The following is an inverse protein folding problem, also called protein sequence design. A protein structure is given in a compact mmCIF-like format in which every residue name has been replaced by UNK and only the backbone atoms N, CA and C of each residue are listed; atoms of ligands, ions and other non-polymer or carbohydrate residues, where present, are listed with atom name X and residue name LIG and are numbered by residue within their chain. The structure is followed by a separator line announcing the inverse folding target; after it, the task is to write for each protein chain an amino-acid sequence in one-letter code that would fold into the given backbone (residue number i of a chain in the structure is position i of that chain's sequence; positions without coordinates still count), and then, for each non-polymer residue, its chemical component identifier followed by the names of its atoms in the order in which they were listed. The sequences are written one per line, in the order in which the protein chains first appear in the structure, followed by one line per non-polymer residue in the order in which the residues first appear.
data_IF_967408794900
#
_entry.id   IF_967408794900
#
_cell.length_a   1.000
_cell.length_b   1.000
_cell.length_c   1.000
_cell.angle_alpha   90.00
_cell.angle_beta   90.00
_cell.angle_gamma   90.00
#
_symmetry.space_group_name_H-M   'P 1'
#
loop_
_entity.id
_entity.type
_entity.pdbx_description
1 polymer ?
#
# COMPACT_ATOMS: atom_id res chain seq x y z
N UNK A 1 -19.36 2.19 -39.66
CA UNK A 1 -19.31 1.84 -38.30
C UNK A 1 -18.23 2.29 -37.32
N UNK A 2 -18.40 3.55 -36.29
CA UNK A 2 -17.22 3.83 -36.00
C UNK A 2 -17.50 3.16 -34.24
N UNK A 3 -16.51 2.71 -34.03
CA UNK A 3 -16.32 1.70 -32.91
C UNK A 3 -15.81 2.91 -31.54
N UNK A 4 -17.23 3.61 -30.95
CA UNK A 4 -16.75 4.34 -29.30
C UNK A 4 -16.40 3.71 -28.44
N UNK A 5 -15.01 3.78 -28.74
CA UNK A 5 -13.70 3.72 -27.35
C UNK A 5 -14.53 4.20 -25.88
N UNK A 6 -15.20 3.53 -25.25
CA UNK A 6 -15.07 4.11 -23.92
C UNK A 6 -14.61 4.46 -23.77
N UNK A 7 -13.98 6.17 -23.29
CA UNK A 7 -13.14 6.93 -22.44
C UNK A 7 -13.41 6.13 -21.11
N UNK A 8 -12.67 4.77 -20.70
CA UNK A 8 -12.63 4.65 -19.28
C UNK A 8 -12.44 6.12 -18.38
N UNK A 9 -13.41 6.32 -17.82
CA UNK A 9 -13.33 7.45 -16.34
C UNK A 9 -12.20 7.43 -15.57
N UNK A 10 -10.90 7.63 -16.14
CA UNK A 10 -10.23 7.30 -14.67
C UNK A 10 -10.70 8.01 -13.45
N UNK A 11 -10.93 6.96 -12.52
CA UNK A 11 -11.56 7.59 -11.18
C UNK A 11 -10.60 8.36 -10.45
N UNK A 12 -10.57 9.46 -10.57
CA UNK A 12 -10.18 10.67 -9.02
C UNK A 12 -9.42 9.80 -7.83
N UNK A 13 -7.91 10.29 -7.19
CA UNK A 13 -8.06 9.27 -6.04
C UNK A 13 -7.99 10.47 -4.98
N UNK A 14 -8.00 10.00 -4.09
CA UNK A 14 -8.34 10.41 -2.46
C UNK A 14 -7.18 10.87 -2.14
N UNK A 15 -5.93 11.42 -2.66
CA UNK A 15 -4.64 11.65 -2.64
C UNK A 15 -4.23 13.27 -2.41
N UNK A 16 -3.27 13.24 -1.84
CA UNK A 16 -2.31 14.65 -1.81
C UNK A 16 -2.37 15.65 -3.01
N UNK A 17 -2.28 14.97 -3.95
CA UNK A 17 -2.30 15.47 -5.27
C UNK A 17 -3.81 16.04 -5.93
N UNK A 18 -4.87 15.34 -5.19
CA UNK A 18 -6.19 15.79 -5.68
C UNK A 18 -6.97 16.30 -4.19
N UNK A 19 -6.28 16.85 -3.26
CA UNK A 19 -6.86 17.68 -2.12
C UNK A 19 -6.10 19.01 -2.06
N UNK A 20 -6.20 20.27 -1.37
CA UNK A 20 -5.95 21.20 -1.18
C UNK A 20 -4.77 20.89 0.16
N UNK A 21 -4.19 21.70 -0.11
CA UNK A 21 -3.18 21.62 1.00
C UNK A 21 -4.40 21.89 2.73
N UNK A 22 -3.83 20.90 3.63
CA UNK A 22 -4.85 20.99 5.05
C UNK A 22 -5.82 19.66 4.43
N UNK A 23 -5.80 19.09 3.58
CA UNK A 23 -7.31 18.02 3.54
C UNK A 23 -6.94 16.95 3.87
N UNK A 24 -7.06 15.75 3.33
CA UNK A 24 -7.69 14.36 3.58
C UNK A 24 -7.36 13.32 2.60
N UNK A 25 -5.88 12.48 2.53
CA UNK A 25 -5.54 11.83 1.65
C UNK A 25 -6.53 10.36 2.50
N UNK A 26 -6.98 9.36 1.32
CA UNK A 26 -8.00 8.07 2.20
C UNK A 26 -6.79 6.95 1.16
N UNK A 27 -6.17 6.34 2.35
CA UNK A 27 -5.42 4.95 1.61
C UNK A 27 -6.09 3.66 2.13
N UNK A 28 -5.91 2.84 1.46
CA UNK A 28 -5.77 1.61 1.68
C UNK A 28 -4.92 0.45 1.63
N UNK A 29 -4.12 -0.52 2.89
CA UNK A 29 -3.49 -1.15 2.86
C UNK A 29 -4.04 -2.76 3.47
N UNK A 30 -3.51 -3.81 2.73
CA UNK A 30 -3.56 -5.08 2.93
C UNK A 30 -2.44 -5.44 3.41
N UNK A 31 -2.11 -6.10 4.78
CA UNK A 31 -1.11 -7.40 5.30
C UNK A 31 -1.83 -8.43 4.72
N UNK A 32 -0.90 -8.79 3.80
CA UNK A 32 -1.27 -10.48 3.63
C UNK A 32 -0.78 -11.47 4.15
N UNK A 33 -1.50 -12.40 4.67
CA UNK A 33 -0.63 -13.33 6.07
C UNK A 33 -0.83 -14.75 5.07
N UNK A 34 0.20 -15.60 5.46
CA UNK A 34 0.01 -17.11 5.46
C UNK A 34 1.27 -17.32 6.83
N UNK A 35 0.23 -17.98 7.46
CA UNK A 35 0.90 -17.89 9.05
C UNK A 35 1.88 -16.84 9.53
N UNK A 36 2.42 -17.59 10.10
CA UNK A 36 3.30 -15.90 10.79
C UNK A 36 4.24 -15.67 9.77
N UNK A 37 4.09 -15.25 8.54
CA UNK A 37 4.58 -15.00 7.47
C UNK A 37 3.85 -13.76 6.54
N UNK A 38 4.06 -12.35 6.19
CA UNK A 38 3.99 -11.58 5.74
C UNK A 38 3.96 -11.37 4.26
N UNK A 39 3.21 -10.88 3.61
CA UNK A 39 3.95 -10.57 1.95
C UNK A 39 4.46 -9.07 1.97
N UNK A 40 5.75 -9.05 1.43
CA UNK A 40 6.25 -7.52 1.46
C UNK A 40 6.52 -7.65 -0.04
N UNK A 41 6.67 -6.56 -0.25
CA UNK A 41 7.45 -6.35 -1.99
C UNK A 41 8.52 -4.97 -1.54
N UNK A 42 9.36 -5.32 -2.98
CA UNK A 42 10.32 -3.90 -3.25
C UNK A 42 9.59 -3.54 -4.54
N UNK A 43 10.07 -2.24 -4.43
CA UNK A 43 9.30 -1.59 -5.82
C UNK A 43 10.24 -1.86 -6.80
N UNK A 44 9.96 -1.72 -8.16
CA UNK A 44 10.50 -2.36 -9.37
C UNK A 44 10.88 -0.78 -9.67
N UNK A 45 10.69 -1.01 -11.20
CA UNK A 45 10.60 0.19 -11.96
C UNK A 45 10.22 1.38 -11.64
N UNK A 46 10.68 2.40 -10.71
CA UNK A 46 9.63 3.89 -10.54
C UNK A 46 8.36 4.23 -11.62
N UNK A 47 8.92 4.06 -13.21
CA UNK A 47 7.76 4.53 -14.37
C UNK A 47 6.42 3.88 -13.92
N UNK A 48 7.02 2.71 -13.61
CA UNK A 48 5.26 1.83 -13.65
C UNK A 48 4.54 2.08 -12.50
N UNK A 49 5.27 2.26 -11.62
CA UNK A 49 4.77 2.72 -10.52
C UNK A 49 4.02 3.97 -10.45
N UNK A 50 4.98 5.16 -10.75
CA UNK A 50 4.44 6.57 -10.96
C UNK A 50 2.84 6.29 -12.34
N UNK A 51 3.56 5.60 -13.28
CA UNK A 51 1.79 5.55 -14.65
C UNK A 51 0.63 4.14 -13.87
N UNK A 52 1.10 3.29 -12.98
CA UNK A 52 -0.11 2.46 -12.81
C UNK A 52 -0.77 2.84 -11.17
N UNK A 53 0.39 3.05 -10.57
CA UNK A 53 -0.29 2.90 -9.35
C UNK A 53 -0.47 4.50 -8.67
N UNK A 54 0.04 5.40 -9.04
CA UNK A 54 0.16 6.86 -9.18
C UNK A 54 0.85 7.47 -7.64
N UNK A 55 2.26 6.71 -7.90
CA UNK A 55 3.23 6.58 -6.94
C UNK A 55 3.55 8.27 -7.32
N UNK A 56 3.77 9.57 -6.90
CA UNK A 56 4.20 10.55 -7.49
C UNK A 56 5.87 10.62 -7.49
N UNK A 57 5.61 11.40 -8.45
CA UNK A 57 6.93 10.60 -9.63
C UNK A 57 8.13 11.42 -9.35
N UNK A 58 8.07 12.46 -8.67
CA UNK A 58 9.51 13.02 -7.81
C UNK A 58 10.22 11.95 -6.68
N UNK A 59 8.85 10.80 -5.97
CA UNK A 59 9.29 10.31 -4.91
C UNK A 59 9.68 8.84 -5.79
N UNK A 60 9.00 8.13 -6.29
CA UNK A 60 8.99 6.91 -6.92
C UNK A 60 10.43 6.53 -7.24
N UNK A 61 11.32 7.26 -7.73
CA UNK A 61 13.01 6.46 -7.85
C UNK A 61 13.42 6.48 -6.35
N UNK A 62 13.20 7.49 -5.61
CA UNK A 62 13.80 7.45 -4.11
C UNK A 62 13.27 6.17 -3.48
N UNK A 63 11.92 5.71 -3.16
CA UNK A 63 11.73 4.52 -3.14
C UNK A 63 11.90 3.29 -3.51
N UNK A 64 11.99 3.58 -4.65
CA UNK A 64 12.71 2.11 -5.60
C UNK A 64 14.13 2.12 -5.19
N UNK A 65 14.70 2.87 -5.49
CA UNK A 65 16.62 3.04 -4.58
C UNK A 65 16.94 2.65 -3.02
N UNK A 66 15.80 2.75 -2.92
CA UNK A 66 15.45 2.46 -0.92
C UNK A 66 16.12 1.05 -0.87
N UNK A 67 15.36 0.09 -1.56
CA UNK A 67 15.91 -1.45 -1.93
C UNK A 67 14.55 -1.91 -0.48
N UNK A 68 13.93 -0.92 0.77
CA UNK A 68 12.97 -1.25 1.57
C UNK A 68 11.91 -1.51 1.08
N UNK A 69 10.96 -2.03 1.77
CA UNK A 69 10.07 -3.03 1.62
C UNK A 69 8.71 -2.36 1.17
N UNK A 70 7.81 -2.43 0.69
CA UNK A 70 6.46 -1.94 0.78
C UNK A 70 5.29 -2.88 0.51
N UNK A 71 3.97 -2.53 1.72
CA UNK A 71 2.95 -3.18 1.78
C UNK A 71 2.04 -2.75 0.59
N UNK A 72 1.28 -4.00 -0.23
CA UNK A 72 0.42 -3.87 -1.08
C UNK A 72 -0.77 -2.73 -0.74
N UNK A 73 -0.77 -1.51 -1.28
CA UNK A 73 -1.32 -0.39 -0.72
C UNK A 73 -1.55 0.53 -2.04
N UNK A 74 -2.76 1.34 -1.89
CA UNK A 74 -3.22 2.50 -3.09
C UNK A 74 -3.86 3.58 -1.91
N UNK A 75 -4.14 4.98 -2.49
CA UNK A 75 -5.01 5.87 -2.13
C UNK A 75 -6.80 5.21 -2.67
N UNK A 76 -7.84 5.50 -2.53
CA UNK A 76 -9.21 5.17 -2.71
C UNK A 76 -8.85 6.04 -3.94
N UNK A 77 -9.89 5.33 -4.79
CA UNK A 77 -10.67 6.03 -5.42
C UNK A 77 -12.24 6.72 -5.43
N UNK A 78 -12.26 7.77 -5.96
CA UNK A 78 -13.74 8.37 -5.20
C UNK A 78 -15.06 7.28 -6.06
N UNK A 79 -16.16 7.40 -4.87
CA UNK A 79 -17.28 6.52 -4.67
C UNK A 79 -16.73 5.05 -4.22
N UNK A 80 -15.51 4.70 -4.25
CA UNK A 80 -14.62 3.53 -3.67
C UNK A 80 -14.82 3.51 -2.43
N UNK A 81 -15.36 2.12 -1.52
CA UNK A 81 -15.29 1.80 -0.28
C UNK A 81 -13.84 1.39 -0.10
N UNK A 82 -13.10 1.75 1.49
CA UNK A 82 -12.10 1.07 1.77
C UNK A 82 -11.55 -0.44 1.46
N UNK A 83 -13.22 -1.52 1.94
CA UNK A 83 -12.77 -2.69 1.13
C UNK A 83 -12.93 -2.87 -0.23
N UNK A 84 -13.30 -2.24 -0.58
CA UNK A 84 -13.47 -2.50 -2.78
C UNK A 84 -11.87 -1.97 -2.88
N UNK A 85 -11.33 -1.39 -2.16
CA UNK A 85 -10.12 -1.02 -2.71
C UNK A 85 -9.17 -2.07 -2.09
N UNK A 86 -9.11 -2.30 -0.46
CA UNK A 86 -8.37 -3.71 -0.64
C UNK A 86 -8.46 -4.87 -1.50
N UNK A 87 -9.48 -5.30 -2.11
CA UNK A 87 -9.79 -6.42 -3.10
C UNK A 87 -9.34 -5.79 -4.56
N UNK A 88 -9.21 -4.45 -5.07
CA UNK A 88 -8.71 -4.02 -5.99
C UNK A 88 -7.31 -4.30 -5.92
N UNK A 89 -6.54 -3.87 -4.49
CA UNK A 89 -5.35 -3.83 -3.89
C UNK A 89 -4.67 -5.40 -4.64
N UNK A 90 -5.27 -6.29 -3.66
CA UNK A 90 -5.09 -7.82 -3.73
C UNK A 90 -5.17 -8.49 -5.46
N UNK A 91 -5.93 -7.72 -6.28
CA UNK A 91 -6.10 -8.63 -7.55
C UNK A 91 -5.41 -7.49 -8.53
N UNK A 92 -4.99 -6.56 -8.36
CA UNK A 92 -4.50 -5.88 -9.47
C UNK A 92 -3.50 -4.98 -9.08
N UNK A 93 -2.57 -5.42 -7.90
CA UNK A 93 -1.33 -5.02 -7.54
C UNK A 93 -0.72 -6.74 -7.26
N UNK A 94 -0.93 -7.33 -6.90
CA UNK A 94 -0.36 -9.03 -6.75
C UNK A 94 -0.84 -10.35 -7.05
N UNK A 95 -2.12 -10.04 -8.15
CA UNK A 95 -2.70 -10.65 -8.82
C UNK A 95 -2.84 -11.90 -7.63
N UNK A 96 -3.67 -12.00 -6.80
CA UNK A 96 -4.64 -12.29 -5.28
C UNK A 96 -6.29 -12.44 -5.50
N UNK A 97 -7.02 -13.62 -5.77
CA UNK A 97 -8.07 -13.37 -5.64
C UNK A 97 -8.54 -13.99 -4.28
N UNK A 98 -8.70 -13.20 -3.03
CA UNK A 98 -9.26 -13.23 -2.10
C UNK A 98 -10.80 -12.74 -1.57
N UNK A 99 -11.72 -14.07 -1.18
CA UNK A 99 -12.65 -13.39 -1.09
C UNK A 99 -13.11 -12.92 -0.11
N UNK A 100 -14.36 -11.96 -0.16
CA UNK A 100 -14.21 -10.63 0.70
C UNK A 100 -14.76 -11.10 2.13
N UNK A 101 -15.20 -12.49 2.19
CA UNK A 101 -15.24 -13.15 3.75
C UNK A 101 -13.89 -13.28 4.65
N UNK A 102 -12.77 -13.43 3.84
CA UNK A 102 -10.94 -13.69 4.03
C UNK A 102 -10.43 -12.40 4.14
N UNK A 103 -11.56 -11.37 4.20
CA UNK A 103 -10.76 -9.98 4.07
C UNK A 103 -11.52 -8.70 5.77
N UNK A 104 -10.36 -8.48 6.60
CA UNK A 104 -10.96 -7.67 7.65
C UNK A 104 -10.13 -6.89 7.98
N UNK A 105 -11.06 -5.77 8.08
CA UNK A 105 -10.41 -4.52 8.70
C UNK A 105 -9.63 -4.98 10.26
N UNK A 106 -8.44 -4.09 10.19
CA UNK A 106 -7.48 -4.50 11.31
C UNK A 106 -8.06 -3.47 12.59
N UNK A 107 -7.66 -2.30 11.60
CA UNK A 107 -7.03 -0.91 12.40
C UNK A 107 -7.46 0.14 11.20
N UNK A 108 -7.66 1.58 12.12
CA UNK A 108 -8.32 2.42 11.35
C UNK A 108 -7.14 3.65 11.80
N UNK A 109 -6.01 4.17 10.57
CA UNK A 109 -5.18 5.01 11.36
C UNK A 109 -5.28 6.24 11.20
N UNK A 110 -4.86 7.87 11.78
CA UNK A 110 -4.62 8.94 11.21
C UNK A 110 -3.26 9.30 11.29
N UNK A 111 -2.72 9.79 10.04
CA UNK A 111 -1.47 9.96 9.99
C UNK A 111 -1.51 11.56 9.60
N UNK A 112 -0.39 12.37 10.43
CA UNK A 112 0.04 13.70 9.53
C UNK A 112 1.23 13.63 9.22
N UNK A 113 0.93 13.96 7.48
CA UNK A 113 2.65 13.99 6.87
C UNK A 113 2.96 15.20 5.70
N UNK A 114 3.99 15.46 5.55
CA UNK A 114 4.25 16.72 5.17
C UNK A 114 5.16 17.68 6.58
N UNK A 115 5.38 18.82 6.36
CA UNK A 115 6.10 19.91 6.61
C UNK A 115 5.27 21.46 7.11
N UNK A 116 5.02 22.01 7.04
CA UNK A 116 4.33 23.29 7.11
C UNK A 116 5.03 23.92 6.23
N UNK A 117 6.58 24.03 6.85
CA UNK A 117 7.62 25.20 5.80
C UNK A 117 7.62 24.24 4.42
N UNK A 118 7.37 23.41 4.04
CA UNK A 118 7.67 22.61 2.71
C UNK A 118 6.28 23.17 1.75
N UNK A 119 6.49 23.76 0.56
CA UNK A 119 5.39 24.19 -0.58
C UNK A 119 5.58 23.11 -1.07
N UNK A 120 6.27 21.91 -1.21
CA UNK A 120 6.34 21.27 -2.24
C UNK A 120 5.33 19.73 -1.62
N UNK A 121 5.60 19.86 -0.10
CA UNK A 121 4.81 18.78 0.88
C UNK A 121 3.69 19.42 1.95
N UNK A 122 2.92 20.08 1.57
CA UNK A 122 2.44 20.62 2.71
C UNK A 122 1.37 19.69 3.42
N UNK A 123 1.13 20.41 5.40
CA UNK A 123 0.88 19.24 5.92
C UNK A 123 -0.54 18.44 5.36
N UNK A 124 -0.78 17.59 5.48
CA UNK A 124 -2.41 17.02 5.33
C UNK A 124 -2.40 15.52 6.00
N UNK A 125 -3.51 15.21 6.47
CA UNK A 125 -3.87 14.11 6.85
C UNK A 125 -4.48 12.72 6.02
N UNK A 126 -3.41 11.68 6.27
CA UNK A 126 -3.43 10.65 5.76
C UNK A 126 -4.95 9.53 6.69
N UNK A 127 -5.57 8.99 6.14
CA UNK A 127 -6.82 7.97 7.18
C UNK A 127 -6.28 7.23 5.95
N UNK A 128 -5.19 6.00 6.88
CA UNK A 128 -5.35 4.68 6.68
C UNK A 128 -6.34 3.30 7.15
N UNK A 129 -6.78 2.56 6.17
CA UNK A 129 -7.70 1.50 6.33
C UNK A 129 -6.90 0.48 5.95
N UNK A 130 -6.50 -0.38 7.35
CA UNK A 130 -5.58 -1.25 7.56
C UNK A 130 -6.44 -2.75 7.44
N UNK A 131 -6.15 -3.18 6.23
CA UNK A 131 -6.47 -4.66 5.80
C UNK A 131 -5.69 -6.12 6.15
N UNK A 132 -6.19 -6.97 7.18
CA UNK A 132 -5.79 -8.34 6.83
C UNK A 132 -6.19 -8.95 5.77
N UNK A 133 -5.61 -10.17 4.96
CA UNK A 133 -6.32 -11.19 4.44
C UNK A 133 -5.38 -12.64 4.64
N UNK A 134 -5.82 -13.12 4.44
CA UNK A 134 -4.59 -14.85 5.19
C UNK A 134 -4.93 -15.22 3.47
N UNK A 135 -4.11 -15.87 3.52
CA UNK A 135 -4.27 -17.15 2.36
C UNK A 135 -3.46 -18.48 2.43
N UNK A 136 -3.82 -19.29 1.88
CA UNK A 136 -3.21 -20.64 1.98
C UNK A 136 -1.77 -20.67 1.42
N UNK A 137 -0.93 -22.03 2.29
CA UNK A 137 0.42 -22.06 1.72
C UNK A 137 -0.45 -22.61 -0.46
N UNK A 138 -0.59 -23.49 -0.58
CA UNK A 138 -1.34 -23.29 -2.30
C UNK A 138 -1.23 -22.18 -2.80
N UNK A 139 -2.12 -21.32 -2.20
CA UNK A 139 -2.30 -19.77 -2.63
C UNK A 139 -1.42 -18.80 -3.07
N UNK A 140 -0.38 -19.03 -1.70
CA UNK A 140 1.34 -18.51 -1.42
C UNK A 140 2.05 -18.86 -2.57
N UNK A 141 2.45 -20.23 -2.74
CA UNK A 141 3.19 -20.73 -3.69
C UNK A 141 2.47 -20.86 -5.05
N UNK A 142 1.10 -20.28 -5.59
CA UNK A 142 1.01 -19.72 -6.80
C UNK A 142 1.46 -18.22 -7.57
N UNK A 143 1.54 -17.66 -6.08
CA UNK A 143 2.26 -16.09 -6.14
C UNK A 143 2.59 -15.99 -7.23
N UNK A 144 2.90 -15.33 -8.30
CA UNK A 144 3.70 -14.19 -9.05
C UNK A 144 4.02 -13.58 -8.94
N UNK A 145 5.78 -13.00 -8.65
CA UNK A 145 5.89 -11.69 -8.73
C UNK A 145 5.79 -10.90 -10.34
N UNK A 146 4.66 -9.85 -10.12
CA UNK A 146 4.65 -9.09 -11.18
C UNK A 146 5.88 -8.52 -11.21
N UNK A 147 6.28 -7.57 -12.89
CA UNK A 147 6.93 -7.02 -13.45
C UNK A 147 7.27 -5.35 -12.60
N UNK A 148 6.45 -4.91 -12.16
CA UNK A 148 6.40 -3.66 -11.30
C UNK A 148 6.94 -3.94 -9.44
N UNK A 149 7.53 -5.15 -9.30
CA UNK A 149 8.01 -5.61 -8.22
C UNK A 149 9.41 -5.66 -8.25
N UNK A 150 10.51 -5.59 -7.77
CA UNK A 150 11.96 -6.10 -8.09
C UNK A 150 12.30 -7.44 -7.21
N UNK A 151 11.21 -7.53 -5.63
CA UNK A 151 10.80 -8.42 -4.86
C UNK A 151 9.28 -8.83 -4.53
N UNK A 152 9.04 -9.75 -4.90
CA UNK A 152 7.87 -10.13 -3.78
C UNK A 152 7.77 -11.34 -3.19
N UNK A 153 7.64 -11.51 -1.68
CA UNK A 153 7.78 -12.65 -0.86
C UNK A 153 7.43 -12.56 0.53
N UNK A 154 6.87 -13.82 0.47
CA UNK A 154 6.36 -13.97 2.27
C UNK A 154 7.76 -14.04 3.03
N UNK A 155 7.68 -13.05 3.96
CA UNK A 155 9.05 -12.65 5.30
C UNK A 155 8.16 -13.14 6.19
N UNK A 156 9.21 -13.30 6.95
CA UNK A 156 8.77 -13.80 9.01
C UNK A 156 8.33 -12.58 9.62
N UNK A 157 7.23 -12.66 9.94
CA UNK A 157 6.27 -11.19 10.75
C UNK A 157 7.85 -10.57 11.62
N UNK A 158 7.85 -11.39 12.62
CA UNK A 158 9.03 -11.48 13.56
C UNK A 158 10.85 -11.13 13.51
N UNK A 159 10.81 -11.18 11.95
CA UNK A 159 12.01 -10.33 11.56
C UNK A 159 11.78 -9.40 10.39
N UNK A 160 10.66 -8.81 10.57
CA UNK A 160 10.62 -7.18 9.75
C UNK A 160 10.82 -6.35 11.21
N UNK A 161 11.12 -5.28 10.81
CA UNK A 161 11.35 -3.65 11.56
C UNK A 161 10.57 -2.81 10.85
N UNK A 162 10.37 -1.98 11.36
CA UNK A 162 9.76 -0.58 10.95
C UNK A 162 10.52 0.21 9.81
N UNK A 163 12.02 -0.17 9.83
CA UNK A 163 13.23 0.86 9.11
C UNK A 163 13.35 -0.03 8.03
N UNK A 164 12.47 -1.76 8.22
CA UNK A 164 12.75 -2.17 6.58
C UNK A 164 12.07 -1.67 5.70
N UNK A 165 11.07 -0.74 5.88
CA UNK A 165 9.73 -0.40 4.95
C UNK A 165 10.31 1.27 4.58
N UNK A 166 9.86 1.43 3.10
CA UNK A 166 9.28 3.01 3.00
C UNK A 166 8.31 3.39 2.58
N UNK A 167 7.90 4.60 2.92
CA UNK A 167 6.64 5.31 2.73
C UNK A 167 5.92 5.30 3.92
N UNK A 168 6.68 4.92 4.88
CA UNK A 168 5.33 4.96 6.38
C UNK A 168 4.82 3.88 6.33
N UNK A 169 5.10 2.68 5.57
CA UNK A 169 4.64 1.31 5.63
C UNK A 169 5.03 0.37 6.57
N UNK A 170 5.91 1.03 7.44
CA UNK A 170 6.28 0.29 8.86
C UNK A 170 5.90 0.91 9.67
N UNK A 171 5.58 2.31 9.71
CA UNK A 171 4.53 2.95 11.26
C UNK A 171 3.53 2.29 10.93
N UNK A 172 2.74 2.17 10.22
CA UNK A 172 1.06 1.42 10.01
C UNK A 172 1.25 0.20 10.67
N UNK A 173 2.30 -1.13 10.53
CA UNK A 173 2.15 -2.17 10.85
C UNK A 173 2.50 -2.07 12.45
N UNK A 174 3.69 -0.80 12.51
CA UNK A 174 4.03 -0.67 14.05
C UNK A 174 3.07 -0.11 15.06
N UNK A 175 1.84 0.81 14.61
CA UNK A 175 0.56 1.56 15.21
C UNK A 175 0.02 0.13 15.59
N UNK A 176 -0.34 -0.85 13.96
CA UNK A 176 -1.32 -1.90 14.33
C UNK A 176 -0.90 -3.12 15.53
N UNK A 177 0.27 -2.68 15.89
CA UNK A 177 0.99 -3.76 16.88
C UNK A 177 1.21 -5.10 16.36
N UNK A 178 1.97 -4.99 15.05
CA UNK A 178 2.30 -6.30 14.39
C UNK A 178 3.71 -6.20 14.17
N UNK A 179 4.23 -5.08 14.20
CA UNK A 179 5.99 -5.19 14.65
C UNK A 179 6.02 -5.43 15.75
N UNK A 180 7.08 -6.23 16.35
CA UNK A 180 7.46 -6.35 17.56
C UNK A 180 7.90 -4.50 17.91
N UNK A 181 7.44 -4.24 19.26
CA UNK A 181 8.40 -3.19 19.83
C UNK A 181 9.72 -3.31 20.15
N UNK A 182 10.42 -2.45 19.37
CA UNK A 182 12.06 -2.60 19.56
C UNK A 182 12.23 -2.14 21.07
N UNK A 183 11.48 -2.77 22.26
CA UNK A 183 12.19 -2.47 23.24
C UNK A 183 13.81 -2.53 23.28
N UNK A 184 14.50 -1.88 23.48
CA UNK A 184 15.93 -1.92 24.17
C UNK A 184 15.37 -2.26 26.04
N UNK A 185 15.41 -3.55 25.64
CA UNK A 185 16.40 -4.06 27.06
C UNK A 185 17.25 -2.95 27.86
N UNK A 186 17.26 -2.15 28.29
CA UNK A 186 17.79 -1.63 28.96
C UNK A 186 18.70 -2.60 30.33
#
# INVERSE_FOLDING_TARGET
MSAMVSKSKTKSLFSKDNVPPGGTCLSSFVVVTNGQRVLVGKMGSPEIWVERFLVGAARAPVYAASGKYVLPARHLHWYESPVEAARSILRDQIGLEVPGSKISLVDVQSHVSGDINDEKEPPHWDICFLYKAQVTNSKAAKLRRPEWFSELAFKPLGSLKQNDFTRGHGDVLQMAGMLGSGHKKN
#
